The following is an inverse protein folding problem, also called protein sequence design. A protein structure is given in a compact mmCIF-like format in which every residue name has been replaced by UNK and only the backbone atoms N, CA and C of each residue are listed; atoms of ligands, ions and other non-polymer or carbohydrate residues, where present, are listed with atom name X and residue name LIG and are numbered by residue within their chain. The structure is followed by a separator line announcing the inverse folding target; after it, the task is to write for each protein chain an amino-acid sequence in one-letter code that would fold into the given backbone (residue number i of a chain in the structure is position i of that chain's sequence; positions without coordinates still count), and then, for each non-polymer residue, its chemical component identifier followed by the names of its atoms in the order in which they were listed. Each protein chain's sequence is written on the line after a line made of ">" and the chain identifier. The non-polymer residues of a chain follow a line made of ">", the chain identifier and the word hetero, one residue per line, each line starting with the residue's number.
data_IF_605539702385
#
_entry.id   IF_605539702385
#
_cell.length_a   1.000
_cell.length_b   1.000
_cell.length_c   1.000
_cell.angle_alpha   90.00
_cell.angle_beta   90.00
_cell.angle_gamma   90.00
#
_symmetry.space_group_name_H-M   'P 1'
#
loop_
_entity.id
_entity.type
_entity.pdbx_description
1 polymer ?
#
# COMPACT_ATOMS: atom_id res chain seq x y z
N UNK A 1 14.37 -16.89 -12.95
CA UNK A 1 14.79 -15.64 -13.01
C UNK A 1 15.47 -14.84 -12.03
N UNK A 2 16.99 -14.75 -12.33
CA UNK A 2 17.20 -13.78 -11.13
C UNK A 2 16.80 -11.95 -10.98
N UNK A 3 15.98 -11.72 -10.82
CA UNK A 3 15.38 -10.19 -10.86
C UNK A 3 15.99 -9.31 -9.88
N UNK A 4 16.49 -8.47 -10.43
CA UNK A 4 17.00 -7.28 -9.52
C UNK A 4 16.57 -6.16 -9.40
N UNK A 5 16.20 -5.33 -8.00
CA UNK A 5 15.31 -3.99 -7.84
C UNK A 5 15.54 -3.14 -9.14
N UNK A 6 16.94 -2.91 -9.58
CA UNK A 6 17.28 -2.24 -10.85
C UNK A 6 16.45 -2.71 -12.15
N UNK A 7 15.95 -3.69 -11.77
CA UNK A 7 15.70 -4.22 -13.12
C UNK A 7 14.31 -3.55 -13.63
N UNK A 8 13.36 -3.44 -12.48
CA UNK A 8 12.04 -2.47 -12.14
C UNK A 8 12.10 -1.25 -12.59
N UNK A 9 13.50 -0.84 -11.89
CA UNK A 9 13.47 1.11 -11.85
C UNK A 9 14.08 1.53 -12.87
N UNK A 10 14.60 0.73 -13.94
CA UNK A 10 15.47 1.14 -14.92
C UNK A 10 14.65 2.29 -15.99
N UNK A 11 13.48 2.67 -15.86
CA UNK A 11 12.66 3.53 -16.52
C UNK A 11 12.69 4.72 -15.97
N UNK A 12 12.55 4.38 -14.99
CA UNK A 12 12.30 5.79 -13.48
C UNK A 12 13.59 6.87 -14.08
N UNK A 13 12.87 7.93 -13.95
CA UNK A 13 13.80 9.48 -13.94
C UNK A 13 14.97 8.84 -13.00
N UNK A 14 15.97 9.57 -13.44
CA UNK A 14 17.35 9.07 -12.66
C UNK A 14 17.23 10.33 -11.30
N UNK A 15 17.84 9.49 -10.59
CA UNK A 15 17.61 9.77 -9.49
C UNK A 15 16.62 9.87 -7.98
N UNK A 16 15.49 9.29 -8.80
CA UNK A 16 14.46 9.44 -8.28
C UNK A 16 14.23 8.15 -7.46
N UNK A 17 14.74 7.53 -8.14
CA UNK A 17 14.44 5.93 -7.35
C UNK A 17 15.34 5.36 -6.28
N UNK A 18 16.62 6.38 -5.98
CA UNK A 18 17.61 6.44 -4.67
C UNK A 18 16.25 6.90 -3.58
N UNK A 19 15.30 8.32 -4.07
CA UNK A 19 14.82 9.17 -3.02
C UNK A 19 13.40 8.11 -2.85
N UNK A 20 13.09 7.83 -3.89
CA UNK A 20 11.92 6.70 -3.56
C UNK A 20 12.27 5.35 -2.32
N UNK A 21 13.62 4.80 -2.70
CA UNK A 21 13.93 3.40 -1.79
C UNK A 21 13.84 3.94 -0.43
N UNK A 22 14.64 5.48 0.06
CA UNK A 22 14.66 5.91 1.07
C UNK A 22 13.17 6.13 2.17
N UNK A 23 12.11 6.78 1.32
CA UNK A 23 10.85 6.91 1.68
C UNK A 23 9.49 5.60 2.13
N UNK A 24 9.26 6.31 3.21
CA UNK A 24 8.39 6.01 4.11
C UNK A 24 7.30 6.24 4.16
N UNK A 25 5.98 5.56 3.43
CA UNK A 25 5.09 5.97 2.99
C UNK A 25 3.39 5.46 4.41
N UNK A 26 2.57 5.90 4.69
CA UNK A 26 2.10 5.28 5.69
C UNK A 26 0.58 5.86 4.84
N UNK A 27 -0.41 4.51 4.58
CA UNK A 27 -1.81 4.49 3.56
C UNK A 27 -2.73 4.48 4.28
N UNK A 28 -3.26 5.52 5.15
CA UNK A 28 -4.84 4.88 5.89
C UNK A 28 -5.87 4.19 4.66
N UNK A 29 -6.40 3.49 4.62
CA UNK A 29 -8.00 3.56 4.11
C UNK A 29 -7.27 2.63 2.87
N UNK A 30 -7.34 1.52 2.63
CA UNK A 30 -7.14 0.88 1.48
C UNK A 30 -8.40 0.33 0.22
N UNK A 31 -8.68 1.67 0.25
CA UNK A 31 -10.23 1.24 -0.54
C UNK A 31 -9.75 1.66 -1.95
N UNK A 32 -11.06 2.44 -2.68
CA UNK A 32 -11.05 2.63 -4.39
C UNK A 32 -9.25 3.88 -4.30
N UNK A 33 -9.32 4.59 -3.46
CA UNK A 33 -7.93 5.52 -3.76
C UNK A 33 -6.62 4.95 -2.95
N UNK A 34 -7.12 4.04 -1.67
CA UNK A 34 -5.32 3.65 -1.42
C UNK A 34 -5.00 2.45 -1.73
N UNK A 35 -5.81 1.57 -2.49
CA UNK A 35 -5.02 0.34 -2.42
C UNK A 35 -4.63 0.49 -4.24
N UNK A 36 -4.97 1.88 -4.78
CA UNK A 36 -4.11 1.95 -6.30
C UNK A 36 -3.03 2.99 -5.72
N UNK A 37 -3.15 3.68 -4.79
CA UNK A 37 -1.74 4.12 -4.40
C UNK A 37 -1.25 3.55 -3.99
N UNK A 38 -0.99 2.39 -3.49
CA UNK A 38 -0.17 1.70 -2.46
C UNK A 38 0.31 0.69 -3.99
N UNK A 39 -0.55 0.80 -5.28
CA UNK A 39 0.40 -0.63 -6.44
C UNK A 39 1.13 0.75 -7.25
N UNK A 40 0.77 1.29 -7.43
CA UNK A 40 1.37 3.03 -7.84
C UNK A 40 2.97 2.78 -7.00
N UNK A 41 2.67 3.41 -5.88
CA UNK A 41 3.92 3.46 -5.33
C UNK A 41 5.08 2.44 -5.35
N UNK A 42 4.37 0.97 -5.30
CA UNK A 42 4.95 -0.18 -5.39
C UNK A 42 5.76 -0.50 -6.50
N UNK A 43 5.30 0.03 -7.69
CA UNK A 43 5.49 0.14 -9.07
C UNK A 43 6.26 1.16 -9.34
N UNK A 44 6.47 2.16 -8.51
CA UNK A 44 7.63 3.59 -8.55
C UNK A 44 8.77 3.37 -7.99
N UNK A 45 8.73 1.95 -7.24
CA UNK A 45 9.52 1.96 -6.43
C UNK A 45 10.75 2.15 -5.08
N UNK A 46 9.31 2.58 -4.37
CA UNK A 46 9.08 2.83 -2.92
C UNK A 46 9.62 1.67 -1.48
N UNK A 47 10.27 2.39 -0.98
CA UNK A 47 11.38 1.15 -0.28
C UNK A 47 10.18 1.30 0.93
N UNK A 48 9.55 1.40 1.33
CA UNK A 48 8.52 1.28 2.74
C UNK A 48 7.25 1.32 2.87
N UNK A 49 6.10 0.87 2.73
CA UNK A 49 4.55 1.26 2.73
C UNK A 49 4.03 0.54 4.20
N UNK A 50 3.56 1.19 4.59
CA UNK A 50 2.66 0.41 6.09
C UNK A 50 1.22 0.92 5.58
N UNK A 51 0.35 0.42 5.62
CA UNK A 51 -0.67 -0.04 5.27
C UNK A 51 -1.97 -0.48 6.25
N UNK A 52 -2.74 0.38 6.05
CA UNK A 52 -3.58 0.46 7.52
C UNK A 52 -5.24 0.46 6.55
N UNK A 53 -5.66 -0.69 7.29
CA UNK A 53 -7.45 -1.08 7.47
C UNK A 53 -7.91 -1.52 8.16
N UNK A 54 -9.78 -1.45 8.24
CA UNK A 54 -9.90 -2.67 9.12
C UNK A 54 -10.97 -3.36 8.32
N UNK A 55 -11.24 -2.88 7.34
CA UNK A 55 -12.30 -3.92 6.67
C UNK A 55 -11.82 -5.25 5.62
N UNK A 56 -12.89 -5.60 5.15
CA UNK A 56 -12.49 -6.57 4.71
C UNK A 56 -13.20 -6.75 3.18
N UNK A 57 -12.44 -7.63 2.39
CA UNK A 57 -13.03 -7.35 0.59
C UNK A 57 -14.36 -7.81 0.43
N UNK A 58 -14.98 -6.76 0.11
CA UNK A 58 -16.35 -7.47 -0.24
C UNK A 58 -16.32 -7.36 -2.36
N UNK A 59 -17.61 -8.11 -2.61
CA UNK A 59 -17.85 -8.16 -4.29
C UNK A 59 -17.63 -6.81 -4.47
N UNK A 60 -18.55 -5.93 -4.03
CA UNK A 60 -18.40 -4.47 -4.46
C UNK A 60 -17.58 -3.74 -4.74
N UNK A 61 -16.41 -4.13 -4.19
CA UNK A 61 -14.84 -3.21 -4.19
C UNK A 61 -14.55 -3.80 -5.39
N UNK A 62 -14.38 -4.73 -6.22
CA UNK A 62 -13.82 -5.52 -7.03
C UNK A 62 -13.64 -4.63 -8.47
N UNK A 63 -14.80 -3.37 -8.81
CA UNK A 63 -14.49 -2.55 -9.64
C UNK A 63 -13.87 -1.50 -9.60
N UNK A 64 -13.88 -1.55 -8.84
CA UNK A 64 -12.40 0.00 -8.78
C UNK A 64 -11.17 -0.24 -7.33
N UNK A 65 -10.99 -1.15 -6.84
CA UNK A 65 -9.64 -1.62 -6.22
C UNK A 65 -9.06 -2.57 -6.33
N UNK A 66 -7.70 -2.62 -6.05
CA UNK A 66 -7.10 -3.37 -6.71
C UNK A 66 -7.22 -5.42 -6.01
N UNK A 67 -8.20 -5.69 -5.76
CA UNK A 67 -8.68 -6.77 -5.00
C UNK A 67 -9.47 -7.67 -6.53
N UNK A 68 -9.21 -8.99 -6.25
CA UNK A 68 -9.68 -10.11 -7.16
C UNK A 68 -11.22 -10.68 -6.27
N UNK A 69 -11.72 -11.96 -7.03
CA UNK A 69 -12.72 -12.47 -6.80
C UNK A 69 -12.03 -13.56 -5.68
N UNK A 70 -10.65 -14.11 -5.53
CA UNK A 70 -10.02 -15.06 -4.43
C UNK A 70 -9.90 -14.08 -3.20
N UNK A 71 -10.26 -12.75 -3.21
CA UNK A 71 -10.20 -11.80 -2.20
C UNK A 71 -11.23 -11.96 -1.05
N UNK A 72 -12.38 -12.04 -2.03
CA UNK A 72 -13.78 -11.86 -0.96
C UNK A 72 -13.87 -12.13 0.14
N UNK A 73 -13.75 -11.68 1.31
CA UNK A 73 -14.00 -11.77 2.66
C UNK A 73 -12.49 -12.39 3.71
N UNK A 74 -11.74 -11.48 2.84
CA UNK A 74 -10.16 -11.81 3.38
C UNK A 74 -10.42 -10.10 4.27
N UNK A 75 -9.16 -9.74 5.19
CA UNK A 75 -8.65 -8.80 5.53
C UNK A 75 -7.93 -7.60 4.61
N UNK A 76 -8.42 -6.71 3.92
CA UNK A 76 -7.84 -5.88 2.88
C UNK A 76 -6.29 -5.70 2.97
N UNK A 77 -5.99 -5.78 4.11
CA UNK A 77 -3.98 -5.60 4.52
C UNK A 77 -3.61 -6.55 4.05
N UNK A 78 -4.31 -7.90 4.27
CA UNK A 78 -3.89 -9.48 3.94
C UNK A 78 -3.93 -9.68 2.48
N UNK A 79 -5.05 -9.02 2.31
CA UNK A 79 -5.00 -9.77 0.78
C UNK A 79 -4.01 -8.70 -0.06
N UNK A 80 -4.16 -7.37 0.16
CA UNK A 80 -3.01 -5.78 -0.99
C UNK A 80 -1.70 -6.89 -1.17
N UNK A 81 -1.05 -7.49 0.36
CA UNK A 81 -0.25 -7.46 0.57
C UNK A 81 0.83 -8.38 -0.55
N UNK A 82 0.05 -9.63 -0.74
CA UNK A 82 0.73 -10.49 -2.03
C UNK A 82 0.36 -10.32 -2.92
N UNK A 83 -0.09 -9.17 -3.20
CA UNK A 83 -0.52 -8.21 -4.38
C UNK A 83 0.71 -7.87 -4.80
N UNK A 84 1.16 -6.62 -3.72
CA UNK A 84 2.18 -5.74 -4.04
C UNK A 84 3.10 -6.55 -4.25
N UNK A 85 3.99 -7.24 -3.08
CA UNK A 85 5.22 -8.22 -3.36
C UNK A 85 5.08 -9.25 -5.11
N UNK A 86 4.41 -9.31 -5.48
CA UNK A 86 3.87 -10.13 -6.89
C UNK A 86 4.26 -8.61 -7.73
N UNK A 87 4.11 -7.89 -7.47
CA UNK A 87 4.61 -6.52 -8.28
C UNK A 87 5.66 -6.02 -8.10
N UNK A 88 6.69 -6.03 -6.69
CA UNK A 88 7.56 -5.35 -6.81
C UNK A 88 8.06 -5.86 -5.13
N UNK A 89 9.00 -7.24 -5.42
CA UNK A 89 9.54 -7.96 -4.23
C UNK A 89 10.27 -7.03 -3.61
N UNK A 90 10.53 -5.87 -3.60
CA UNK A 90 11.77 -5.26 -2.43
C UNK A 90 11.17 -4.74 -2.11
N UNK A 91 9.83 -4.19 -2.50
CA UNK A 91 9.19 -3.30 -1.07
C UNK A 91 8.94 -3.94 0.55
N UNK A 92 9.67 -3.04 1.10
CA UNK A 92 9.13 -3.32 2.72
C UNK A 92 7.59 -3.02 3.07
N UNK A 93 7.03 -4.02 3.08
CA UNK A 93 5.12 -4.14 3.56
C UNK A 93 5.17 -4.09 4.93
N UNK A 94 4.34 -3.11 5.52
CA UNK A 94 3.94 -3.50 7.05
C UNK A 94 2.51 -3.52 6.87
N UNK A 95 1.63 -4.08 7.33
CA UNK A 95 0.18 -4.21 7.01
C UNK A 95 -0.61 -4.06 8.74
N UNK A 96 -1.47 -3.48 8.82
CA UNK A 96 -2.09 -3.06 10.44
C UNK A 96 -3.75 -3.03 10.03
N UNK A 97 -4.25 -4.10 10.61
CA UNK A 97 -5.75 -4.43 10.39
C UNK A 97 -6.29 -3.86 11.96
N UNK A 98 -6.51 -2.44 11.65
CA UNK A 98 -6.92 -1.44 12.34
C UNK A 98 -7.75 -0.47 12.01
N UNK A 99 -8.78 -0.04 12.96
CA UNK A 99 -9.50 1.22 12.81
C UNK A 99 -9.09 2.55 13.68
N UNK A 100 -8.70 3.60 12.40
CA UNK A 100 -7.38 4.80 13.10
C UNK A 100 -8.82 5.81 13.38
N UNK A 101 -8.44 5.78 14.93
CA UNK A 101 -8.99 7.04 15.27
C UNK A 101 -8.22 8.39 15.88
N UNK A 102 -8.60 9.27 16.57
CA UNK A 102 -7.88 10.19 17.19
C UNK A 102 -6.57 10.06 18.36
N UNK A 103 -7.03 8.91 18.75
CA UNK A 103 -6.38 8.12 20.45
C UNK A 103 -4.86 7.59 19.58
N UNK A 104 -5.15 6.76 18.48
CA UNK A 104 -4.24 5.98 18.48
C UNK A 104 -3.53 6.52 16.52
N UNK A 105 -4.00 7.47 15.96
CA UNK A 105 -3.44 7.76 14.67
C UNK A 105 -1.94 8.49 14.73
N UNK A 106 -1.22 8.95 15.94
CA UNK A 106 -0.07 9.69 15.88
C UNK A 106 1.11 8.04 16.47
N UNK A 107 0.69 7.27 16.72
CA UNK A 107 1.21 5.92 16.88
C UNK A 107 1.16 4.79 16.03
N UNK A 108 -0.10 5.25 15.01
CA UNK A 108 0.20 4.03 14.21
C UNK A 108 1.01 4.67 12.64
N UNK A 109 0.78 5.97 12.71
CA UNK A 109 2.03 6.88 11.34
C UNK A 109 3.20 6.30 12.26
N UNK A 110 3.32 6.46 13.32
CA UNK A 110 4.83 6.51 13.45
C UNK A 110 5.59 7.30 13.22
N UNK A 111 7.15 6.94 12.34
CA UNK A 111 8.01 7.82 12.34
C UNK A 111 8.24 8.09 10.63
N UNK A 112 6.65 7.50 9.42
CA UNK A 112 7.18 7.75 8.50
C UNK A 112 6.78 8.92 8.38
N UNK A 113 7.28 9.53 6.86
CA UNK A 113 7.42 10.96 6.06
C UNK A 113 6.20 11.58 5.61
N UNK A 114 5.84 10.18 4.69
CA UNK A 114 4.37 10.66 4.35
C UNK A 114 3.22 9.96 4.56
N UNK A 115 2.31 10.42 4.68
CA UNK A 115 1.23 10.03 5.36
C UNK A 115 -0.25 10.62 4.41
N UNK A 116 -0.59 9.27 3.20
CA UNK A 116 -1.56 9.42 2.63
C UNK A 116 -3.14 9.02 3.23
N UNK A 117 -4.07 9.51 3.51
CA UNK A 117 -5.37 9.72 4.10
C UNK A 117 -6.70 9.56 3.07
N UNK A 118 -6.94 8.06 2.91
CA UNK A 118 -7.86 7.22 1.59
C UNK A 118 -8.67 6.89 2.13
N UNK A 119 -9.10 7.58 3.78
CA UNK A 119 -10.78 6.79 3.63
C UNK A 119 -11.69 7.21 2.97
N UNK A 120 -12.46 6.46 2.60
CA UNK A 120 -14.14 7.17 2.55
C UNK A 120 -14.69 7.47 3.71
N UNK A 121 -15.26 8.86 3.04
CA UNK A 121 -16.10 9.66 3.72
C UNK A 121 -17.15 9.36 4.18
N UNK A 122 -17.60 9.16 5.44
CA UNK A 122 -18.25 8.40 5.92
C UNK A 122 -19.67 9.48 6.44
N UNK A 123 -21.01 9.10 6.04
CA UNK A 123 -21.86 9.96 6.61
C UNK A 123 -22.43 10.19 7.31
#
# INVERSE_FOLDING_TARGET
>A
MDLKEEDLLKRNVKGISEKLKKAKVCILGLGGLGSNVAILLARSGIGYLKLVDFDIVEASNLNRQQYRISHIGMKKTEAIRPIIKEINPFVEVEILNKKVDRENILSIVGDVEIVVEAFDVAE
#
